data_IF_967769642157
#
_entry.id   IF_967769642157
#
_cell.length_a   1.000
_cell.length_b   1.000
_cell.length_c   1.000
_cell.angle_alpha   90.00
_cell.angle_beta   90.00
_cell.angle_gamma   90.00
#
_symmetry.space_group_name_H-M   'P 1'
#
loop_
_entity.id
_entity.type
_entity.pdbx_description
1 polymer ?
#
# COMPACT_ATOMS: atom_id res chain seq x y z
N UNK A 1 -6.76 -52.19 -65.82
CA UNK A 1 -6.80 -50.29 -64.80
C UNK A 1 -7.39 -50.86 -62.99
N UNK A 2 -8.29 -51.26 -62.62
CA UNK A 2 -8.53 -51.29 -61.39
C UNK A 2 -7.36 -51.76 -60.66
N UNK A 3 -7.00 -53.02 -61.04
CA UNK A 3 -5.78 -53.88 -60.14
C UNK A 3 -4.56 -53.25 -59.93
N UNK A 4 -4.13 -52.21 -60.91
CA UNK A 4 -3.05 -51.03 -60.84
C UNK A 4 -3.69 -49.90 -59.61
N UNK A 5 -4.67 -49.42 -59.60
CA UNK A 5 -4.86 -48.81 -58.68
C UNK A 5 -4.72 -48.95 -57.04
N UNK A 6 -5.48 -50.61 -57.35
CA UNK A 6 -5.11 -51.55 -55.89
C UNK A 6 -4.06 -51.72 -55.47
N UNK A 7 -3.05 -51.49 -56.23
CA UNK A 7 -1.67 -52.54 -55.74
C UNK A 7 -0.19 -50.79 -55.98
N UNK A 8 -0.66 -49.54 -56.19
CA UNK A 8 0.11 -48.68 -56.98
C UNK A 8 -0.33 -46.95 -56.41
N UNK A 9 -0.01 -46.18 -55.71
CA UNK A 9 -0.02 -45.08 -55.36
C UNK A 9 -0.39 -43.94 -57.20
N UNK A 10 -1.55 -43.85 -57.88
CA UNK A 10 -1.42 -43.12 -58.95
C UNK A 10 -2.43 -42.01 -58.62
N UNK A 11 -1.79 -40.79 -59.28
CA UNK A 11 -2.27 -39.30 -58.93
C UNK A 11 -3.41 -39.11 -59.92
N UNK A 12 -3.16 -39.59 -61.08
CA UNK A 12 -3.99 -39.39 -62.49
C UNK A 12 -4.07 -40.39 -62.94
N UNK A 13 -5.29 -41.04 -64.04
CA UNK A 13 -6.10 -42.02 -64.68
C UNK A 13 -6.17 -40.90 -65.73
N UNK A 14 -5.91 -41.54 -67.28
CA UNK A 14 -6.48 -41.06 -68.55
C UNK A 14 -7.01 -42.52 -69.35
N UNK A 15 -7.92 -42.24 -69.40
CA UNK A 15 -8.75 -43.54 -70.40
C UNK A 15 -9.47 -43.12 -71.58
N UNK A 16 -9.44 -44.41 -72.49
CA UNK A 16 -10.07 -43.71 -73.59
C UNK A 16 -11.65 -44.10 -73.58
N UNK A 17 -12.86 -43.37 -74.18
CA UNK A 17 -14.05 -43.60 -74.08
C UNK A 17 -14.41 -45.16 -74.27
N UNK A 18 -14.07 -45.17 -75.33
CA UNK A 18 -14.52 -46.70 -76.00
C UNK A 18 -13.48 -47.62 -75.82
N UNK A 19 -13.31 -48.95 -74.94
CA UNK A 19 -12.85 -49.44 -74.19
C UNK A 19 -13.23 -51.26 -74.89
N UNK A 20 -13.07 -52.50 -74.87
CA UNK A 20 -13.35 -53.81 -74.19
C UNK A 20 -14.35 -53.79 -72.99
N UNK A 21 -15.07 -54.89 -73.03
CA UNK A 21 -15.85 -55.03 -71.95
C UNK A 21 -16.16 -54.02 -70.84
N UNK A 22 -15.02 -53.22 -70.36
CA UNK A 22 -15.95 -51.75 -69.77
C UNK A 22 -15.92 -49.94 -70.59
N UNK A 23 -16.65 -49.28 -70.95
CA UNK A 23 -16.14 -48.11 -71.20
C UNK A 23 -15.87 -47.23 -70.04
N UNK A 24 -14.82 -46.32 -71.26
CA UNK A 24 -14.05 -44.97 -70.08
C UNK A 24 -14.48 -44.40 -68.98
N UNK A 25 -15.79 -44.06 -69.68
CA UNK A 25 -17.08 -43.11 -68.47
C UNK A 25 -17.27 -44.13 -67.22
N UNK A 26 -17.72 -45.54 -67.44
CA UNK A 26 -18.15 -46.70 -66.21
C UNK A 26 -16.50 -46.54 -65.46
N UNK A 27 -15.76 -46.89 -66.02
CA UNK A 27 -14.43 -46.67 -65.34
C UNK A 27 -13.78 -45.84 -64.74
N UNK A 28 -14.40 -44.66 -65.07
CA UNK A 28 -13.73 -43.31 -64.22
C UNK A 28 -14.40 -43.00 -63.43
N UNK A 29 -15.79 -43.42 -63.31
CA UNK A 29 -16.82 -43.34 -62.17
C UNK A 29 -16.26 -44.77 -61.33
N UNK A 30 -15.84 -45.49 -61.63
CA UNK A 30 -15.36 -46.44 -60.62
C UNK A 30 -14.42 -46.34 -59.87
N UNK A 31 -13.21 -45.81 -60.36
CA UNK A 31 -11.89 -45.25 -60.05
C UNK A 31 -12.57 -43.87 -58.76
N UNK A 32 -13.58 -42.85 -59.28
CA UNK A 32 -13.98 -41.82 -58.28
C UNK A 32 -14.41 -42.47 -56.80
N UNK A 33 -15.66 -43.37 -57.26
CA UNK A 33 -16.02 -43.95 -56.23
C UNK A 33 -15.08 -44.51 -55.12
N UNK A 34 -13.72 -45.18 -55.60
CA UNK A 34 -12.70 -46.22 -54.97
C UNK A 34 -11.54 -45.26 -54.60
N UNK A 35 -11.48 -44.01 -55.15
CA UNK A 35 -9.83 -43.33 -55.43
C UNK A 35 -10.58 -41.97 -55.48
N UNK A 36 -11.56 -41.22 -55.10
CA UNK A 36 -11.97 -39.85 -55.06
C UNK A 36 -10.74 -38.72 -54.92
N UNK A 37 -9.73 -38.94 -54.68
CA UNK A 37 -8.41 -38.05 -55.01
C UNK A 37 -7.60 -38.34 -56.39
N UNK A 38 -8.15 -39.59 -56.91
CA UNK A 38 -7.50 -39.74 -58.26
C UNK A 38 -7.72 -38.73 -59.34
N UNK A 39 -7.37 -38.11 -59.93
CA UNK A 39 -7.41 -36.98 -60.98
C UNK A 39 -8.04 -37.94 -62.46
N UNK A 40 -8.88 -37.96 -63.20
CA UNK A 40 -9.62 -38.35 -64.05
C UNK A 40 -9.52 -37.56 -65.43
N UNK A 41 -8.99 -37.97 -66.15
CA UNK A 41 -8.99 -37.44 -67.75
C UNK A 41 -10.02 -38.20 -68.41
N UNK A 42 -10.66 -38.10 -69.58
CA UNK A 42 -11.36 -39.23 -70.74
C UNK A 42 -10.87 -38.55 -71.86
N UNK A 43 -10.34 -39.69 -72.98
CA UNK A 43 -9.99 -39.26 -74.12
C UNK A 43 -11.58 -39.91 -74.79
N UNK A 44 -12.09 -38.79 -75.84
CA UNK A 44 -13.23 -39.22 -76.40
C UNK A 44 -12.59 -38.40 -78.11
N UNK A 45 -13.80 -39.14 -78.73
CA UNK A 45 -13.66 -38.69 -80.76
C UNK A 45 -15.25 -37.78 -80.29
N UNK A 46 -14.89 -37.43 -81.85
CA UNK A 46 -16.34 -36.08 -81.77
C UNK A 46 -17.77 -37.06 -81.58
N UNK A 47 -17.76 -38.10 -82.10
CA UNK A 47 -19.06 -38.99 -81.99
C UNK A 47 -20.09 -38.93 -80.10
N UNK A 48 -18.53 -38.86 -79.75
CA UNK A 48 -19.40 -39.15 -78.07
C UNK A 48 -19.39 -37.79 -77.15
N UNK A 49 -19.14 -36.70 -77.72
CA UNK A 49 -19.29 -35.38 -77.07
C UNK A 49 -20.93 -35.53 -75.90
N UNK A 50 -21.68 -35.60 -76.31
CA UNK A 50 -22.88 -35.69 -75.34
C UNK A 50 -23.26 -36.63 -74.19
N UNK A 51 -22.29 -37.47 -74.45
CA UNK A 51 -21.99 -39.06 -73.06
C UNK A 51 -21.15 -37.95 -71.97
N UNK A 52 -20.23 -37.60 -73.17
CA UNK A 52 -18.97 -36.91 -72.37
C UNK A 52 -19.06 -35.26 -71.47
N UNK A 53 -20.11 -34.33 -71.89
CA UNK A 53 -20.90 -33.32 -71.29
C UNK A 53 -21.52 -33.75 -69.87
N UNK A 54 -22.08 -34.89 -70.05
CA UNK A 54 -22.79 -35.68 -68.47
C UNK A 54 -22.17 -35.50 -67.43
N UNK A 55 -20.73 -36.81 -68.37
CA UNK A 55 -19.69 -37.36 -67.38
C UNK A 55 -18.95 -35.95 -66.62
N UNK A 56 -18.58 -35.12 -67.34
CA UNK A 56 -18.33 -33.81 -66.72
C UNK A 56 -18.95 -32.89 -65.79
N UNK A 57 -20.12 -32.53 -66.08
CA UNK A 57 -21.58 -31.76 -64.99
C UNK A 57 -21.60 -32.82 -63.75
N UNK A 58 -21.35 -33.87 -63.92
CA UNK A 58 -21.67 -34.78 -62.88
C UNK A 58 -20.41 -34.93 -62.04
N UNK A 59 -19.39 -34.09 -62.20
CA UNK A 59 -18.05 -34.50 -61.76
C UNK A 59 -17.06 -35.66 -61.58
N UNK A 60 -17.57 -36.47 -62.69
CA UNK A 60 -17.31 -37.53 -62.89
C UNK A 60 -15.15 -38.06 -63.33
N UNK A 61 -15.32 -36.52 -64.18
CA UNK A 61 -13.94 -36.01 -65.07
C UNK A 61 -13.39 -34.84 -64.59
N UNK A 62 -12.35 -34.97 -64.64
CA UNK A 62 -11.45 -33.44 -64.03
C UNK A 62 -11.69 -32.82 -65.64
N UNK A 63 -11.36 -33.15 -66.73
CA UNK A 63 -11.67 -33.02 -68.44
C UNK A 63 -11.40 -33.84 -69.30
N UNK A 64 -11.98 -33.53 -70.11
CA UNK A 64 -11.58 -34.62 -71.20
C UNK A 64 -10.85 -34.07 -72.65
N UNK A 65 -10.24 -34.71 -73.81
CA UNK A 65 -10.04 -35.00 -74.82
C UNK A 65 -10.00 -35.07 -75.40
N UNK A 66 -10.04 -34.58 -76.76
CA UNK A 66 -10.39 -34.68 -77.88
C UNK A 66 -9.64 -34.84 -78.88
N UNK A 67 -9.76 -36.81 -80.02
CA UNK A 67 -9.54 -37.04 -80.89
C UNK A 67 -9.33 -36.47 -82.06
N UNK A 68 -8.73 -36.44 -82.94
CA UNK A 68 -7.28 -36.69 -82.70
C UNK A 68 -6.96 -35.09 -81.74
N UNK A 69 -5.78 -35.26 -80.16
CA UNK A 69 -5.25 -35.23 -79.93
C UNK A 69 -3.55 -33.94 -80.02
N UNK A 70 -3.60 -32.92 -79.60
CA UNK A 70 -2.18 -32.59 -79.55
C UNK A 70 -1.29 -32.71 -78.73
N UNK A 71 -0.22 -33.34 -78.42
CA UNK A 71 0.71 -33.62 -77.39
C UNK A 71 1.13 -32.39 -76.52
N UNK A 72 1.25 -31.45 -76.99
CA UNK A 72 1.24 -30.22 -76.03
C UNK A 72 0.36 -30.01 -75.21
N UNK A 73 -0.99 -30.43 -75.56
CA UNK A 73 -1.93 -30.08 -75.18
C UNK A 73 -2.64 -31.43 -74.23
N UNK A 74 -2.11 -32.32 -74.06
CA UNK A 74 -2.41 -33.55 -73.77
C UNK A 74 -1.56 -32.79 -72.07
N UNK A 75 0.22 -32.89 -72.64
CA UNK A 75 0.74 -32.22 -71.43
C UNK A 75 0.16 -31.17 -70.10
N UNK A 76 0.00 -30.27 -71.29
CA UNK A 76 -1.00 -28.66 -70.05
C UNK A 76 -2.08 -29.34 -69.67
N UNK A 77 -2.94 -30.14 -70.25
CA UNK A 77 -3.82 -30.68 -69.44
C UNK A 77 -3.56 -31.56 -67.78
N UNK A 78 -2.37 -32.13 -68.38
CA UNK A 78 -1.83 -33.30 -67.39
C UNK A 78 -1.50 -32.68 -66.07
N UNK A 79 -0.42 -31.23 -66.45
CA UNK A 79 0.54 -30.09 -65.42
C UNK A 79 -0.33 -29.49 -64.86
N UNK A 80 -1.76 -29.33 -65.69
CA UNK A 80 -2.95 -28.37 -64.42
C UNK A 80 -3.50 -29.44 -63.46
N UNK A 81 -3.82 -30.77 -64.33
CA UNK A 81 -4.73 -31.51 -63.43
C UNK A 81 -3.26 -31.99 -61.92
N UNK A 82 -2.53 -32.03 -61.98
CA UNK A 82 -1.62 -32.37 -61.09
C UNK A 82 -1.23 -31.63 -60.70
N UNK A 83 -0.86 -30.39 -60.70
CA UNK A 83 -1.11 -29.03 -59.78
C UNK A 83 -2.23 -28.39 -59.47
N UNK A 84 -3.07 -28.71 -59.46
CA UNK A 84 -4.36 -28.69 -59.26
C UNK A 84 -4.71 -29.95 -57.74
N UNK A 85 -4.32 -31.08 -57.97
CA UNK A 85 -4.25 -32.07 -56.82
C UNK A 85 -3.00 -31.74 -55.54
N UNK A 86 -1.91 -31.38 -56.20
CA UNK A 86 -1.15 -31.10 -54.97
C UNK A 86 -1.27 -29.97 -54.26
N UNK A 87 -2.12 -28.52 -55.03
CA UNK A 87 -2.25 -27.67 -54.36
C UNK A 87 -3.84 -28.22 -53.51
N UNK A 88 -4.47 -29.22 -53.90
CA UNK A 88 -5.71 -29.46 -53.02
C UNK A 88 -5.25 -30.37 -51.46
N UNK A 89 -3.98 -31.00 -52.21
CA UNK A 89 -3.31 -32.20 -51.14
C UNK A 89 -3.11 -30.72 -49.92
N UNK A 90 -1.90 -29.98 -50.41
CA UNK A 90 -1.45 -28.80 -49.27
C UNK A 90 -1.91 -28.32 -48.74
N UNK A 91 -3.39 -27.88 -49.55
CA UNK A 91 -4.35 -26.82 -48.49
C UNK A 91 -5.21 -27.44 -47.15
N UNK A 92 -5.64 -28.92 -47.97
CA UNK A 92 -5.86 -29.93 -46.60
C UNK A 92 -5.11 -30.31 -45.43
N UNK A 93 -3.63 -30.40 -45.90
CA UNK A 93 -2.70 -30.39 -44.84
C UNK A 93 -2.33 -29.44 -44.40
N UNK A 94 -2.03 -27.43 -44.79
CA UNK A 94 -2.19 -26.33 -43.46
C UNK A 94 -3.57 -26.37 -42.94
N UNK A 95 -5.16 -26.78 -43.44
CA UNK A 95 -5.77 -26.31 -42.63
C UNK A 95 -5.83 -27.12 -41.26
N UNK A 96 -5.40 -28.80 -41.48
CA UNK A 96 -5.68 -29.80 -40.27
C UNK A 96 -4.13 -29.14 -39.62
N UNK A 97 -3.09 -28.58 -40.18
CA UNK A 97 -2.20 -28.36 -39.29
C UNK A 97 -2.39 -26.75 -38.20
N UNK A 98 -3.28 -25.83 -39.08
CA UNK A 98 -3.93 -24.53 -38.49
C UNK A 98 -4.31 -24.87 -37.71
N UNK A 99 -5.72 -25.95 -37.92
CA UNK A 99 -6.42 -26.39 -36.53
C UNK A 99 -5.85 -26.78 -35.19
N UNK A 100 -4.99 -27.92 -35.96
CA UNK A 100 -4.07 -28.37 -34.54
C UNK A 100 -3.47 -27.49 -33.74
N UNK A 101 -2.87 -26.33 -34.71
CA UNK A 101 -2.14 -25.49 -33.05
C UNK A 101 -3.06 -24.24 -33.01
N UNK A 102 -4.65 -24.17 -33.57
CA UNK A 102 -5.31 -23.04 -32.87
C UNK A 102 -6.02 -24.07 -31.46
N UNK A 103 -6.43 -25.21 -31.82
CA UNK A 103 -6.58 -25.91 -30.22
C UNK A 103 -5.32 -25.82 -29.00
N UNK A 104 -4.07 -26.21 -29.85
CA UNK A 104 -2.74 -25.75 -28.72
C UNK A 104 -2.80 -24.44 -28.45
N UNK A 105 -3.33 -23.29 -28.71
CA UNK A 105 -3.22 -21.73 -28.52
C UNK A 105 -4.46 -21.93 -27.47
N UNK A 106 -5.39 -22.75 -27.58
CA UNK A 106 -6.76 -22.18 -27.01
C UNK A 106 -6.37 -22.33 -25.34
N UNK A 107 -5.82 -23.91 -25.61
CA UNK A 107 -5.77 -24.42 -24.15
C UNK A 107 -4.50 -23.42 -23.34
N UNK A 108 -3.86 -23.43 -24.16
CA UNK A 108 -2.19 -22.21 -23.71
C UNK A 108 -2.65 -21.43 -22.96
N UNK A 109 -3.48 -20.66 -23.51
CA UNK A 109 -4.07 -18.96 -23.14
C UNK A 109 -4.87 -19.64 -21.71
N UNK A 110 -5.82 -20.51 -21.81
CA UNK A 110 -6.50 -20.55 -21.18
C UNK A 110 -5.79 -21.42 -19.57
N UNK A 111 -4.84 -21.92 -19.58
CA UNK A 111 -3.75 -22.32 -18.66
C UNK A 111 -2.94 -21.12 -18.51
N UNK A 112 -2.67 -19.86 -18.94
CA UNK A 112 -1.90 -19.10 -18.87
C UNK A 112 -2.93 -17.87 -18.39
N UNK A 113 -3.79 -17.40 -18.63
CA UNK A 113 -4.91 -16.77 -17.58
C UNK A 113 -5.31 -17.61 -16.36
N UNK A 114 -5.74 -18.80 -16.21
CA UNK A 114 -5.83 -19.25 -14.91
C UNK A 114 -4.54 -18.89 -14.00
N UNK A 115 -3.17 -19.23 -14.67
CA UNK A 115 -2.03 -18.88 -13.52
C UNK A 115 -1.79 -17.43 -13.54
N UNK A 116 -2.29 -16.06 -14.45
CA UNK A 116 -2.44 -14.92 -14.30
C UNK A 116 -3.37 -14.49 -12.65
N UNK A 117 -4.73 -15.24 -13.15
CA UNK A 117 -5.36 -15.22 -12.21
C UNK A 117 -5.13 -15.37 -10.72
N UNK A 118 -4.26 -16.51 -10.43
CA UNK A 118 -3.83 -17.51 -9.41
C UNK A 118 -2.69 -16.35 -8.48
N UNK A 119 -1.78 -16.22 -9.66
CA UNK A 119 -0.79 -15.44 -9.41
C UNK A 119 -1.05 -14.02 -8.82
N UNK A 120 -2.06 -13.15 -9.59
CA UNK A 120 -2.72 -12.09 -8.65
C UNK A 120 -3.21 -12.03 -7.39
N UNK A 121 -4.22 -13.26 -7.38
CA UNK A 121 -4.52 -13.46 -5.70
C UNK A 121 -3.66 -13.48 -4.96
N UNK A 122 -2.26 -14.83 -5.49
CA UNK A 122 -1.10 -14.39 -4.77
C UNK A 122 -1.08 -13.60 -4.02
N UNK A 123 -0.73 -13.13 -5.03
CA UNK A 123 0.30 -11.35 -4.89
C UNK A 123 -0.40 -10.11 -4.04
N UNK A 124 -2.19 -10.09 -3.97
CA UNK A 124 -3.21 -9.07 -3.67
C UNK A 124 -2.88 -9.63 -2.17
N UNK A 125 -3.10 -11.14 -1.70
CA UNK A 125 -2.90 -11.29 -0.71
C UNK A 125 -1.74 -11.02 0.16
N UNK A 126 -0.61 -11.27 -0.30
CA UNK A 126 0.78 -11.21 0.30
C UNK A 126 0.93 -9.43 0.36
N UNK A 127 0.48 -8.32 -0.44
CA UNK A 127 0.45 -7.12 -0.47
C UNK A 127 -0.45 -7.04 0.93
N UNK A 128 -1.75 -7.25 1.28
CA UNK A 128 -2.27 -6.69 1.99
C UNK A 128 -1.65 -7.27 3.71
N UNK A 129 -1.27 -8.66 3.61
CA UNK A 129 -0.49 -9.23 4.90
C UNK A 129 0.66 -7.97 5.08
N UNK A 130 1.42 -7.49 3.69
CA UNK A 130 2.55 -6.56 4.33
C UNK A 130 2.00 -5.09 4.90
N UNK A 131 0.96 -4.74 4.56
CA UNK A 131 0.82 -3.73 5.00
C UNK A 131 -0.09 -3.47 6.08
N UNK A 132 -0.35 -4.62 6.41
CA UNK A 132 -1.08 -5.15 7.59
C UNK A 132 0.11 -5.11 8.81
N UNK A 133 1.27 -5.54 8.59
CA UNK A 133 2.53 -5.94 9.26
C UNK A 133 3.38 -4.83 9.58
N UNK A 134 3.25 -3.92 8.79
CA UNK A 134 3.76 -2.35 8.25
C UNK A 134 3.24 -1.75 9.82
N UNK A 135 1.74 -1.38 9.34
CA UNK A 135 0.86 -0.98 10.77
C UNK A 135 0.93 -1.34 11.80
N UNK A 136 0.96 -2.52 11.97
CA UNK A 136 1.23 -3.31 13.05
C UNK A 136 2.38 -2.74 14.15
N UNK A 137 3.64 -2.80 12.89
CA UNK A 137 5.28 -2.64 13.73
C UNK A 137 4.88 -1.29 13.80
N UNK A 138 4.44 -0.29 13.09
CA UNK A 138 4.51 1.52 13.16
C UNK A 138 3.53 1.58 14.31
N UNK A 139 2.67 1.08 14.93
CA UNK A 139 1.68 1.10 16.11
C UNK A 139 2.85 0.30 17.26
N UNK A 140 3.31 -0.70 17.28
CA UNK A 140 4.27 -1.12 18.04
C UNK A 140 5.20 0.03 18.64
N UNK A 141 6.18 0.13 17.28
CA UNK A 141 7.00 1.05 17.93
C UNK A 141 6.74 2.52 18.34
N UNK A 142 5.87 2.92 17.94
CA UNK A 142 5.34 4.20 18.60
C UNK A 142 4.71 4.19 19.82
N UNK A 143 4.17 2.82 20.44
CA UNK A 143 3.58 2.14 21.88
C UNK A 143 4.99 2.31 22.74
N UNK A 144 6.06 2.00 22.12
CA UNK A 144 7.47 1.25 22.77
C UNK A 144 8.06 2.96 22.76
N UNK A 145 8.14 3.91 21.96
CA UNK A 145 8.53 5.38 21.74
C UNK A 145 7.89 6.11 23.37
N UNK A 146 6.42 5.73 23.54
CA UNK A 146 5.60 6.79 24.22
C UNK A 146 5.81 5.80 25.58
N UNK A 147 6.02 4.49 26.03
CA UNK A 147 6.28 3.74 27.36
C UNK A 147 7.85 4.32 27.61
N UNK A 148 8.99 5.03 26.82
CA UNK A 148 10.22 5.20 27.10
C UNK A 148 9.90 6.60 27.49
N UNK A 149 9.27 7.40 27.06
CA UNK A 149 9.11 8.42 27.53
C UNK A 149 8.39 8.87 28.47
N UNK A 150 7.26 8.21 28.89
CA UNK A 150 6.68 7.59 30.15
C UNK A 150 7.68 7.60 31.33
N UNK A 151 8.64 6.39 31.27
CA UNK A 151 9.80 6.56 31.76
C UNK A 151 10.60 7.47 32.54
N UNK A 152 10.52 8.29 31.64
CA UNK A 152 11.64 9.84 31.47
C UNK A 152 10.88 10.57 33.13
N UNK A 153 9.38 10.41 32.51
CA UNK A 153 8.68 11.60 33.56
C UNK A 153 8.70 10.87 34.62
N UNK A 154 8.21 9.67 34.70
CA UNK A 154 8.38 9.46 36.23
C UNK A 154 9.79 9.40 36.44
N UNK A 155 10.51 9.60 36.87
CA UNK A 155 11.88 10.17 37.30
C UNK A 155 12.25 11.14 37.58
N UNK A 156 11.00 12.36 36.96
CA UNK A 156 10.96 14.10 37.68
C UNK A 156 10.38 13.84 39.15
N UNK A 157 10.26 13.18 39.80
CA UNK A 157 10.20 13.15 41.56
C UNK A 157 8.67 13.72 41.70
N UNK A 158 8.50 14.03 43.00
CA UNK A 158 7.03 14.62 43.21
C UNK A 158 6.19 14.99 42.30
N UNK A 159 7.24 16.15 41.49
CA UNK A 159 6.64 16.77 40.72
C UNK A 159 5.76 15.94 39.35
N UNK A 160 6.28 14.41 39.44
CA UNK A 160 6.47 13.63 38.88
C UNK A 160 4.95 12.72 38.06
N UNK A 161 4.20 13.03 38.90
CA UNK A 161 2.47 13.25 39.06
C UNK A 161 2.11 14.26 38.01
N UNK A 162 2.48 15.39 38.07
CA UNK A 162 1.77 16.09 37.53
C UNK A 162 2.53 16.27 36.06
N UNK A 163 3.81 16.08 36.09
CA UNK A 163 4.46 15.73 34.75
C UNK A 163 4.21 14.56 33.87
N UNK A 164 3.26 13.56 34.43
CA UNK A 164 3.04 12.44 33.69
C UNK A 164 2.20 13.11 32.59
N UNK A 165 2.63 12.51 31.09
CA UNK A 165 1.98 12.71 29.64
C UNK A 165 2.13 13.53 29.60
N UNK A 166 3.28 14.18 29.62
CA UNK A 166 3.84 16.04 29.73
C UNK A 166 4.42 15.71 27.88
N UNK A 167 5.76 14.98 27.58
CA UNK A 167 6.04 14.44 26.56
C UNK A 167 5.08 14.45 25.26
N UNK A 168 3.55 13.53 26.05
CA UNK A 168 2.77 13.50 25.15
C UNK A 168 1.88 14.18 24.26
N UNK A 169 1.68 15.32 25.62
CA UNK A 169 0.91 16.36 25.10
C UNK A 169 1.47 17.37 24.04
N UNK A 170 2.69 17.22 24.64
CA UNK A 170 3.68 18.14 23.59
C UNK A 170 4.02 17.25 22.23
N UNK A 171 3.82 16.17 21.99
CA UNK A 171 4.03 15.79 20.83
C UNK A 171 2.41 15.81 20.09
N UNK A 172 1.60 15.70 21.02
CA UNK A 172 -0.13 15.62 19.96
C UNK A 172 -0.29 17.18 19.65
N UNK A 173 0.61 18.07 20.77
CA UNK A 173 0.26 19.60 19.95
C UNK A 173 0.92 19.77 18.91
N UNK A 174 2.20 19.49 19.30
CA UNK A 174 3.26 20.07 17.90
C UNK A 174 2.96 19.57 16.70
N UNK A 175 2.10 17.97 16.57
CA UNK A 175 1.99 17.76 15.42
C UNK A 175 0.86 18.19 15.19
N UNK A 176 -0.35 18.65 15.60
CA UNK A 176 -1.55 19.53 15.61
C UNK A 176 -1.43 20.65 14.71
N UNK A 177 -0.21 21.44 15.53
CA UNK A 177 0.35 22.95 15.12
C UNK A 177 1.21 22.37 13.45
N UNK A 178 1.99 21.39 13.33
CA UNK A 178 2.59 20.93 12.26
C UNK A 178 1.79 20.99 10.95
N UNK A 179 0.84 20.27 11.29
CA UNK A 179 -0.20 19.80 10.59
C UNK A 179 -0.93 21.39 9.96
N UNK A 180 -1.34 21.53 10.51
CA UNK A 180 -1.87 23.25 10.66
C UNK A 180 -1.18 24.16 9.47
N UNK A 181 0.23 24.16 10.07
CA UNK A 181 1.26 25.06 9.11
C UNK A 181 1.54 24.26 7.81
N UNK A 182 0.79 22.96 7.66
CA UNK A 182 0.82 22.23 6.04
C UNK A 182 2.12 21.40 5.89
N UNK A 183 3.43 21.51 7.20
CA UNK A 183 4.26 20.68 6.71
C UNK A 183 4.30 19.30 6.35
N UNK A 184 5.20 18.56 5.73
CA UNK A 184 5.15 17.52 4.98
C UNK A 184 4.80 16.68 6.07
N UNK A 185 4.32 15.01 5.54
CA UNK A 185 3.88 14.74 6.52
C UNK A 185 5.25 13.54 7.77
N UNK A 186 6.15 13.42 7.09
CA UNK A 186 7.65 13.11 7.33
C UNK A 186 8.02 13.98 8.20
N UNK A 187 8.31 14.94 8.08
CA UNK A 187 8.47 16.42 8.87
C UNK A 187 7.19 16.40 10.07
N UNK A 188 5.82 16.05 10.02
CA UNK A 188 5.43 16.02 10.84
C UNK A 188 5.47 15.04 12.08
N UNK A 189 6.10 13.44 11.65
CA UNK A 189 6.23 12.53 12.25
C UNK A 189 7.71 12.64 13.34
N UNK A 190 8.40 13.35 12.63
CA UNK A 190 9.95 13.70 13.49
C UNK A 190 9.88 14.64 14.35
N UNK A 191 8.58 15.55 14.54
CA UNK A 191 8.76 16.69 15.13
C UNK A 191 7.57 16.21 16.34
N UNK A 192 6.86 15.24 16.21
CA UNK A 192 6.18 14.37 17.33
C UNK A 192 6.95 13.45 18.20
N UNK A 193 7.77 12.59 17.18
CA UNK A 193 8.66 12.05 17.74
C UNK A 193 9.72 12.88 18.43
N UNK A 194 9.90 14.57 18.02
CA UNK A 194 10.62 14.70 18.89
C UNK A 194 10.38 15.40 19.97
N UNK A 195 8.93 15.91 19.99
CA UNK A 195 8.33 16.37 21.20
C UNK A 195 7.95 14.88 22.39
N UNK A 196 7.78 13.50 21.49
CA UNK A 196 8.11 12.48 22.70
C UNK A 196 8.98 12.33 23.41
N UNK A 197 10.44 12.66 22.71
CA UNK A 197 11.74 12.13 23.40
C UNK A 197 12.57 13.74 23.59
N UNK A 198 11.94 14.86 23.75
CA UNK A 198 12.66 15.76 23.90
C UNK A 198 13.40 16.33 25.59
N UNK A 199 12.92 15.76 26.16
CA UNK A 199 13.51 15.61 27.39
C UNK A 199 14.22 14.61 27.91
N UNK A 200 14.51 13.04 26.53
CA UNK A 200 15.45 12.05 27.15
C UNK A 200 16.65 12.39 27.75
N UNK A 201 17.53 13.91 27.40
CA UNK A 201 18.77 14.40 27.72
C UNK A 201 18.65 14.56 29.38
N UNK A 202 17.45 14.11 30.19
CA UNK A 202 17.59 14.60 31.44
C UNK A 202 17.52 13.37 32.26
N UNK A 203 17.39 12.21 31.83
CA UNK A 203 18.05 11.23 32.74
C UNK A 203 19.77 11.41 33.39
N UNK A 204 20.55 11.97 32.89
CA UNK A 204 21.30 12.30 33.53
C UNK A 204 21.54 13.29 34.47
N UNK A 205 20.25 13.92 34.19
CA UNK A 205 20.33 15.03 35.83
C UNK A 205 19.91 14.21 37.00
N UNK A 206 20.47 14.92 37.95
CA UNK A 206 20.34 14.49 39.55
C UNK A 206 18.87 14.68 39.74
N UNK A 207 17.86 14.01 40.56
CA UNK A 207 16.99 14.22 40.92
C UNK A 207 15.95 15.33 41.52
N UNK A 208 17.18 15.87 42.25
CA UNK A 208 17.11 17.05 43.34
C UNK A 208 17.15 18.31 42.25
N UNK A 209 18.00 18.39 41.31
CA UNK A 209 17.19 19.45 39.98
C UNK A 209 16.21 19.34 39.24
N UNK A 210 15.51 18.27 39.78
CA UNK A 210 14.45 17.64 38.43
C UNK A 210 13.11 18.24 39.18
N UNK A 211 13.49 18.25 40.87
CA UNK A 211 12.47 18.20 41.35
C UNK A 211 11.81 19.76 41.47
N UNK A 212 12.65 20.63 41.02
CA UNK A 212 12.02 22.33 41.47
C UNK A 212 12.12 22.83 40.03
N UNK A 213 11.13 23.39 40.12
CA UNK A 213 10.85 24.61 38.91
C UNK A 213 11.95 25.10 38.43
N UNK A 214 12.46 25.18 36.85
CA UNK A 214 13.60 26.39 36.12
C UNK A 214 13.99 27.06 37.19
N UNK A 215 12.82 28.17 37.26
CA UNK A 215 13.41 29.77 37.78
C UNK A 215 13.75 29.79 39.52
N UNK A 216 13.74 28.45 39.71
CA UNK A 216 14.26 28.15 41.26
C UNK A 216 15.19 28.04 41.19
N UNK A 217 16.06 27.57 40.41
CA UNK A 217 17.34 26.59 40.34
C UNK A 217 18.54 28.08 40.32
N UNK A 218 19.68 27.83 40.74
CA UNK A 218 20.74 28.81 40.77
C UNK A 218 21.28 28.96 39.19
N UNK A 219 22.18 29.76 38.97
CA UNK A 219 22.52 29.80 37.58
C UNK A 219 23.39 28.62 37.52
N UNK A 220 24.24 28.00 38.33
CA UNK A 220 25.00 26.90 37.92
C UNK A 220 24.32 25.70 38.31
N UNK A 221 22.83 25.42 38.34
CA UNK A 221 22.05 24.55 38.51
C UNK A 221 21.69 24.18 36.92
N UNK A 222 21.27 25.86 36.49
CA UNK A 222 20.25 25.99 35.09
C UNK A 222 21.49 25.97 34.05
N UNK A 223 22.74 25.94 34.44
CA UNK A 223 23.31 25.43 33.37
C UNK A 223 24.06 24.01 33.36
N UNK A 224 23.49 23.40 34.05
CA UNK A 224 23.33 22.25 34.03
C UNK A 224 22.45 21.33 33.37
N UNK A 225 21.10 21.96 33.70
CA UNK A 225 19.21 21.36 32.93
C UNK A 225 20.11 21.79 31.80
N UNK A 226 20.33 23.15 31.35
CA UNK A 226 20.74 23.70 29.83
C UNK A 226 21.70 22.89 29.17
N UNK A 227 21.89 22.13 29.58
CA UNK A 227 22.73 20.94 29.01
C UNK A 227 21.65 19.71 27.97
N UNK A 228 20.41 19.51 28.80
CA UNK A 228 19.97 18.28 28.35
C UNK A 228 19.24 18.01 26.73
N UNK A 229 18.98 19.06 26.36
CA UNK A 229 19.17 19.24 24.57
C UNK A 229 20.54 18.57 23.92
N UNK A 230 21.46 18.92 24.08
CA UNK A 230 23.45 17.99 23.55
C UNK A 230 22.99 17.08 24.03
N UNK A 231 22.49 16.40 25.02
CA UNK A 231 22.39 15.44 25.77
C UNK A 231 21.51 14.55 24.86
N UNK A 232 20.33 14.78 24.81
CA UNK A 232 19.29 14.39 24.46
C UNK A 232 19.72 13.68 23.10
N UNK A 233 19.86 15.04 21.93
CA UNK A 233 20.72 15.41 20.57
C UNK A 233 21.69 13.50 20.40
N UNK A 234 22.64 13.64 21.23
CA UNK A 234 24.11 12.81 21.28
C UNK A 234 23.14 11.36 21.70
N UNK A 235 22.20 10.99 22.56
CA UNK A 235 21.54 9.53 22.65
C UNK A 235 20.67 9.20 21.26
N UNK A 236 20.26 10.19 20.83
CA UNK A 236 19.28 9.69 19.41
C UNK A 236 19.72 9.64 18.58
N UNK A 237 20.77 10.53 18.22
CA UNK A 237 21.60 10.32 16.56
C UNK A 237 22.07 8.99 16.64
N UNK A 238 22.43 7.97 17.33
CA UNK A 238 22.93 6.68 17.77
C UNK A 238 21.86 5.73 16.39
N UNK A 239 20.32 6.12 16.94
CA UNK A 239 19.43 5.72 16.03
C UNK A 239 19.01 5.96 14.48
N UNK A 240 19.08 5.58 13.68
CA UNK A 240 18.72 5.94 12.00
C UNK A 240 17.70 6.89 11.97
N UNK A 241 16.58 6.33 12.62
CA UNK A 241 15.28 6.79 12.72
C UNK A 241 14.85 8.22 13.51
N UNK A 242 15.71 8.47 14.32
CA UNK A 242 15.47 9.34 15.23
C UNK A 242 16.28 10.87 14.62
N UNK A 243 17.50 10.93 13.79
CA UNK A 243 18.72 11.60 13.39
C UNK A 243 18.43 13.01 13.21
N UNK A 244 16.82 12.87 12.23
CA UNK A 244 15.83 14.20 12.30
C UNK A 244 15.45 14.83 13.61
N UNK A 245 14.63 13.90 14.05
CA UNK A 245 14.07 14.32 15.75
C UNK A 245 15.27 14.99 16.49
N UNK A 246 16.00 14.30 16.35
CA UNK A 246 17.34 14.53 17.37
C UNK A 246 17.66 16.12 16.89
N UNK A 247 17.84 16.22 15.67
CA UNK A 247 18.33 17.64 15.90
C UNK A 247 17.08 18.90 16.15
N UNK A 248 16.01 18.49 16.02
CA UNK A 248 14.59 19.00 16.69
C UNK A 248 14.50 19.54 17.99
N UNK A 249 15.33 18.12 18.93
CA UNK A 249 15.61 18.12 20.11
C UNK A 249 16.64 19.15 20.47
N UNK A 250 17.58 19.19 19.61
CA UNK A 250 18.68 19.86 20.15
C UNK A 250 18.27 21.61 20.53
N UNK A 251 17.96 22.43 19.54
CA UNK A 251 17.30 23.15 19.18
C UNK A 251 15.54 23.40 20.03
N UNK A 252 14.88 22.57 20.72
CA UNK A 252 14.07 22.82 21.15
C UNK A 252 13.64 24.15 22.30
N UNK A 253 14.72 24.49 22.92
CA UNK A 253 14.84 25.69 23.80
C UNK A 253 15.37 27.18 22.95
N UNK A 254 16.31 26.64 21.69
CA UNK A 254 16.00 28.12 20.95
C UNK A 254 15.00 29.26 21.34
N UNK A 255 15.15 30.78 21.72
CA UNK A 255 14.41 31.68 21.11
C UNK A 255 14.43 31.86 20.04
N UNK A 256 13.02 32.88 19.69
CA UNK A 256 13.00 33.19 18.32
C UNK A 256 13.91 34.81 18.05
N UNK A 257 14.34 35.72 18.79
CA UNK A 257 14.95 36.71 19.16
C UNK A 257 16.79 36.00 19.57
N UNK A 258 17.29 34.65 19.63
CA UNK A 258 18.29 34.61 19.72
C UNK A 258 19.44 34.11 21.20
N UNK A 259 18.01 34.47 22.47
CA UNK A 259 18.41 34.44 23.67
C UNK A 259 18.24 33.06 24.03
N UNK A 260 18.15 31.73 23.56
CA UNK A 260 17.10 30.62 23.72
C UNK A 260 19.28 29.60 24.24
N UNK A 261 19.13 28.62 23.93
CA UNK A 261 20.01 27.71 23.88
C UNK A 261 19.84 26.51 23.09
N UNK A 262 20.84 25.69 22.93
CA UNK A 262 22.48 25.55 23.49
C UNK A 262 23.43 26.56 22.30
N UNK A 263 22.41 26.42 21.44
CA UNK A 263 23.43 27.42 20.10
C UNK A 263 23.56 28.86 19.50
N UNK A 264 22.39 29.64 20.60
CA UNK A 264 21.68 31.26 20.46
C UNK A 264 21.38 31.33 18.72
N UNK A 265 20.42 30.26 18.52
CA UNK A 265 20.26 30.42 16.86
C UNK A 265 18.91 31.30 17.00
N UNK A 266 19.09 32.46 15.92
CA UNK A 266 17.81 33.37 15.63
C UNK A 266 16.44 32.85 14.96
N UNK A 267 15.88 33.65 14.58
CA UNK A 267 14.41 33.41 13.82
C UNK A 267 14.61 32.68 12.70
N UNK A 268 14.62 32.10 11.16
CA UNK A 268 14.62 31.00 10.84
C UNK A 268 15.71 30.12 10.80
N UNK A 269 16.76 30.27 11.83
CA UNK A 269 17.73 29.43 11.70
C UNK A 269 17.73 28.32 12.57
N UNK A 270 16.64 28.49 13.52
CA UNK A 270 16.07 27.87 14.22
C UNK A 270 15.06 26.65 12.99
N UNK A 271 15.66 24.92 13.22
CA UNK A 271 14.52 24.60 12.71
C UNK A 271 13.01 24.41 12.77
N UNK A 272 12.14 24.87 11.89
CA UNK A 272 10.93 24.78 12.40
C UNK A 272 10.38 23.93 13.05
N UNK A 273 10.57 22.61 13.25
CA UNK A 273 10.46 21.67 14.22
C UNK A 273 10.11 22.11 15.64
N UNK A 274 11.56 22.64 15.47
CA UNK A 274 11.90 23.29 16.70
C UNK A 274 11.49 24.09 17.49
N UNK A 275 11.10 25.53 16.41
CA UNK A 275 10.10 26.41 16.88
C UNK A 275 8.65 26.53 17.34
N UNK A 276 8.27 25.21 17.02
CA UNK A 276 6.88 24.58 17.37
C UNK A 276 6.77 24.15 18.32
N UNK A 277 7.81 23.03 18.69
CA UNK A 277 8.15 22.18 20.11
C UNK A 277 8.47 23.61 20.91
N UNK A 278 9.35 24.48 20.86
CA UNK A 278 9.56 25.71 21.98
C UNK A 278 7.73 26.15 22.39
N UNK A 279 7.07 26.29 21.61
CA UNK A 279 5.59 27.04 21.99
C UNK A 279 4.76 25.96 22.49
N UNK A 280 5.06 24.80 22.50
CA UNK A 280 4.26 23.70 22.85
C UNK A 280 4.68 23.26 24.26
N UNK A 281 5.89 22.95 24.16
CA UNK A 281 6.40 22.95 25.43
C UNK A 281 6.66 23.88 26.87
N UNK A 282 6.58 25.42 26.34
CA UNK A 282 6.50 26.18 27.50
C UNK A 282 5.08 26.08 27.91
N UNK A 283 4.12 26.27 26.74
CA UNK A 283 3.09 26.33 27.38
C UNK A 283 2.59 25.36 28.63
N UNK A 284 2.83 24.03 27.79
CA UNK A 284 2.31 22.80 29.08
C UNK A 284 3.03 22.57 30.31
N UNK A 285 4.54 23.33 29.87
CA UNK A 285 5.33 23.83 31.44
C UNK A 285 4.71 24.65 31.79
N UNK A 286 4.25 25.54 31.46
CA UNK A 286 3.21 26.61 32.32
C UNK A 286 2.11 26.32 33.09
N UNK A 287 1.70 25.29 32.78
CA UNK A 287 0.57 24.85 33.08
C UNK A 287 1.05 23.56 34.20
N UNK A 288 1.46 23.16 34.10
CA UNK A 288 1.95 21.95 35.21
C UNK A 288 2.76 22.40 35.99
N UNK A 289 3.47 23.50 36.07
CA UNK A 289 3.94 24.75 36.79
C UNK A 289 5.87 24.13 37.35
N UNK A 290 6.30 23.69 36.04
CA UNK A 290 7.92 23.02 36.07
C UNK A 290 8.42 24.14 35.09
N UNK A 291 8.28 25.31 34.49
CA UNK A 291 8.92 26.55 34.28
C UNK A 291 8.89 27.76 35.31
N UNK A 292 7.76 27.86 36.15
CA UNK A 292 7.19 28.82 37.34
C UNK A 292 6.83 28.34 38.58
N UNK A 293 6.64 28.81 39.26
CA UNK A 293 6.53 28.81 40.68
C UNK A 293 5.16 28.10 40.97
N UNK A 294 4.19 28.44 39.88
CA UNK A 294 2.58 28.53 40.49
C UNK A 294 2.13 28.49 39.04
N UNK A 295 1.88 26.93 38.50
CA UNK A 295 1.05 26.50 37.87
C UNK A 295 0.06 27.90 37.00
N UNK A 296 -0.07 28.07 35.85
CA UNK A 296 -0.86 28.98 35.24
C UNK A 296 -2.05 28.02 34.76
N UNK A 297 -3.33 28.99 34.60
CA UNK A 297 -4.86 28.06 33.73
C UNK A 297 -4.26 28.66 32.19
N UNK A 298 -4.99 27.81 31.36
CA UNK A 298 -4.66 27.89 30.16
C UNK A 298 -5.00 29.32 29.45
N UNK A 299 -5.71 30.21 29.81
CA UNK A 299 -5.91 31.25 29.44
C UNK A 299 -4.52 32.05 29.88
N UNK A 300 -4.07 32.30 30.96
CA UNK A 300 -2.80 32.76 31.10
C UNK A 300 -1.77 31.78 30.61
N UNK A 301 -1.42 30.97 30.24
CA UNK A 301 -0.30 30.34 29.66
C UNK A 301 -0.63 30.93 28.24
N UNK A 302 -1.58 30.99 27.55
CA UNK A 302 -1.78 31.15 26.19
C UNK A 302 -1.58 32.99 25.81
N UNK A 303 -2.34 33.46 26.98
CA UNK A 303 -1.82 34.89 26.98
C UNK A 303 0.17 35.01 27.25
N UNK A 304 0.45 34.48 28.29
CA UNK A 304 1.71 34.44 28.11
C UNK A 304 2.88 34.18 26.73
N UNK A 305 2.44 33.59 26.02
CA UNK A 305 2.51 33.16 24.35
C UNK A 305 2.40 34.11 24.03
N UNK A 306 1.14 34.92 23.70
CA UNK A 306 1.13 36.21 22.83
C UNK A 306 1.75 37.34 23.12
N UNK A 307 2.12 37.39 24.39
CA UNK A 307 2.62 38.60 24.77
C UNK A 307 4.37 38.26 24.55
N UNK A 308 4.75 37.31 24.67
CA UNK A 308 6.24 37.02 23.87
C UNK A 308 6.46 36.58 22.55
N UNK A 309 5.73 36.58 21.81
CA UNK A 309 5.15 36.47 20.41
C UNK A 309 6.65 37.31 19.30
N UNK A 310 7.20 36.84 19.29
CA UNK A 310 8.23 37.57 18.08
C UNK A 310 9.78 37.82 18.59
N UNK A 311 9.87 37.37 19.80
CA UNK A 311 10.98 37.38 21.41
C UNK A 311 10.85 35.85 21.26
N UNK A 312 10.52 35.50 22.43
CA UNK A 312 10.87 33.91 22.55
C UNK A 312 10.03 32.90 21.65
N UNK A 313 8.99 32.99 20.89
CA UNK A 313 8.35 32.27 20.29
C UNK A 313 8.16 32.73 18.84
N UNK A 314 8.19 31.64 17.66
CA UNK A 314 8.09 32.05 16.05
C UNK A 314 6.62 32.12 16.18
N UNK A 315 5.99 33.53 15.87
CA UNK A 315 4.68 34.37 15.55
C UNK A 315 3.94 33.19 14.99
N UNK A 316 4.59 32.44 13.53
CA UNK A 316 3.52 31.22 12.75
C UNK A 316 3.55 30.14 13.91
N UNK A 317 4.18 29.53 14.29
CA UNK A 317 3.64 28.63 15.45
C UNK A 317 2.91 28.71 16.50
N UNK A 318 2.93 30.16 17.21
CA UNK A 318 1.61 30.87 18.47
C UNK A 318 0.30 31.46 18.02
N UNK A 319 0.19 31.81 16.75
CA UNK A 319 -0.78 31.79 16.07
C UNK A 319 -1.53 30.72 15.17
N UNK A 320 -0.45 29.51 15.06
CA UNK A 320 -1.67 28.42 15.07
C UNK A 320 -2.02 27.64 16.37
N UNK A 321 -1.10 27.63 16.70
CA UNK A 321 -1.05 26.94 18.06
C UNK A 321 -2.24 27.45 18.96
N UNK A 322 -2.75 28.79 18.87
CA UNK A 322 -3.87 29.51 19.31
C UNK A 322 -5.00 29.53 19.13
N UNK A 323 -4.91 29.10 17.44
CA UNK A 323 -6.30 28.95 17.11
C UNK A 323 -6.89 27.45 16.91
N UNK A 324 -6.27 26.33 17.58
CA UNK A 324 -5.73 25.37 17.57
C UNK A 324 -6.64 25.25 18.93
N UNK A 325 -6.08 25.47 19.70
CA UNK A 325 -6.65 26.17 21.21
C UNK A 325 -8.09 26.48 21.21
N UNK A 326 -8.49 27.30 20.53
CA UNK A 326 -10.07 28.21 20.15
C UNK A 326 -10.86 27.23 19.76
N UNK A 327 -10.42 26.33 18.76
CA UNK A 327 -11.20 25.71 18.36
C UNK A 327 -11.60 24.49 19.18
N UNK A 328 -10.73 23.87 19.50
CA UNK A 328 -11.17 22.81 20.71
C UNK A 328 -11.71 23.22 21.84
N UNK A 329 -11.86 24.38 22.42
CA UNK A 329 -12.69 24.81 23.37
C UNK A 329 -14.38 24.97 22.62
N UNK A 330 -14.07 25.22 21.21
CA UNK A 330 -15.70 25.44 20.72
C UNK A 330 -16.35 24.21 20.41
N UNK A 331 -15.54 23.13 20.29
CA UNK A 331 -15.67 21.60 19.87
C UNK A 331 -16.05 21.27 21.38
N UNK A 332 -17.25 21.86 22.03
CA UNK A 332 -17.63 21.04 23.47
C UNK A 332 -17.98 19.64 23.19
N UNK A 333 -17.02 18.65 23.38
CA UNK A 333 -17.57 17.88 23.88
C UNK A 333 -17.97 17.33 25.20
N UNK A 334 -18.79 16.87 25.24
CA UNK A 334 -19.66 16.69 27.01
C UNK A 334 -18.99 15.20 27.13
N UNK A 335 -17.66 15.39 28.21
CA UNK A 335 -17.10 14.03 28.85
C UNK A 335 -17.74 13.99 30.12
N UNK A 336 -18.08 12.36 29.76
CA UNK A 336 -19.01 11.74 31.12
C UNK A 336 -18.09 11.26 32.04
N UNK A 337 -18.18 11.32 33.13
CA UNK A 337 -17.02 10.56 33.98
C UNK A 337 -18.10 9.34 34.20
N UNK A 338 -17.21 8.34 34.11
CA UNK A 338 -18.12 6.72 34.27
C UNK A 338 -17.25 6.24 35.16
N UNK A 339 -17.58 5.18 36.15
CA UNK A 339 -16.97 4.10 37.01
C UNK A 339 -16.99 2.92 36.14
N UNK A 340 -15.47 1.96 36.15
CA UNK A 340 -15.55 1.05 35.58
C UNK A 340 -16.81 -0.02 35.47
N UNK A 341 -17.93 0.48 36.58
CA UNK A 341 -19.02 -1.31 36.38
C UNK A 341 -19.89 -0.43 35.02
N UNK A 342 -19.60 1.13 34.46
CA UNK A 342 -20.78 1.30 33.67
C UNK A 342 -19.99 1.36 32.16
N UNK A 343 -18.73 1.12 31.76
CA UNK A 343 -17.69 0.76 30.73
C UNK A 343 -18.89 -0.41 29.71
N UNK A 344 -18.64 0.40 28.77
CA UNK A 344 -19.08 -0.81 26.87
C UNK A 344 -18.18 -0.61 26.66
N UNK A 345 -18.01 -1.57 25.98
CA UNK A 345 -17.19 -2.12 24.98
C UNK A 345 -17.25 -1.13 23.47
N UNK A 346 -16.17 -0.46 23.06
CA UNK A 346 -16.40 0.65 21.97
C UNK A 346 -16.30 2.00 22.35
N UNK A 347 -16.45 2.31 24.08
CA UNK A 347 -16.42 3.58 23.98
C UNK A 347 -14.80 4.05 24.44
N UNK A 348 -15.03 5.48 23.70
CA UNK A 348 -13.92 6.24 23.83
C UNK A 348 -13.14 7.13 25.03
N UNK A 349 -11.73 6.97 25.63
CA UNK A 349 -11.60 7.73 26.70
C UNK A 349 -11.28 9.18 26.11
N UNK A 350 -11.86 10.17 26.67
CA UNK A 350 -11.25 11.78 26.27
C UNK A 350 -10.30 12.13 26.68
N UNK A 351 -9.68 11.73 28.01
CA UNK A 351 -8.44 12.04 28.47
C UNK A 351 -7.53 10.70 29.33
N UNK A 352 -6.60 10.80 29.05
CA UNK A 352 -5.72 9.98 29.75
C UNK A 352 -6.02 8.93 31.20
N UNK A 353 -6.07 7.95 31.58
CA UNK A 353 -6.48 7.49 32.92
C UNK A 353 -4.87 7.27 33.21
N UNK A 354 -5.36 7.81 34.76
CA UNK A 354 -3.46 7.65 35.46
C UNK A 354 -3.93 6.87 36.26
N UNK A 355 -2.84 5.82 36.82
CA UNK A 355 -2.93 5.61 38.15
C UNK A 355 -2.65 6.45 39.60
N UNK A 356 -3.19 5.99 40.47
CA UNK A 356 -2.62 6.82 42.04
C UNK A 356 -1.76 7.17 41.94
N UNK A 357 -0.50 6.22 41.55
CA UNK A 357 0.71 6.31 41.73
C UNK A 357 1.80 7.34 40.72
N UNK A 358 1.17 8.14 39.90
CA UNK A 358 1.30 8.62 38.99
C UNK A 358 1.56 8.31 37.10
N UNK A 359 1.43 7.16 37.04
CA UNK A 359 1.64 6.30 35.77
C UNK A 359 0.30 5.90 34.89
N UNK A 360 0.72 6.14 33.48
CA UNK A 360 0.01 6.02 32.57
C UNK A 360 -1.00 4.65 32.74
N UNK A 361 -1.90 4.67 32.99
CA UNK A 361 -2.72 3.02 32.52
C UNK A 361 -3.13 3.34 30.93
N UNK A 362 -4.56 3.93 30.42
CA UNK A 362 -4.84 3.97 29.52
C UNK A 362 -5.16 6.05 28.71
N UNK A 363 -4.30 5.70 27.50
CA UNK A 363 -3.92 6.80 26.58
C UNK A 363 -5.57 7.05 26.43
N UNK A 364 -5.45 8.89 26.49
CA UNK A 364 -6.61 9.59 25.81
C UNK A 364 -6.90 8.67 24.31
N UNK A 365 -8.22 8.65 23.75
CA UNK A 365 -8.60 8.45 22.63
C UNK A 365 -8.43 6.67 22.45
N UNK A 366 -8.24 5.95 23.67
CA UNK A 366 -8.32 4.41 23.24
C UNK A 366 -9.92 4.45 23.62
N UNK A 367 -9.79 3.36 22.41
CA UNK A 367 -11.14 2.25 22.85
C UNK A 367 -11.07 1.37 23.62
N UNK A 368 -12.38 0.84 24.69
CA UNK A 368 -12.20 0.00 25.75
C UNK A 368 -12.76 -1.24 24.63
N UNK A 369 -11.80 -2.05 25.01
CA UNK A 369 -12.52 -3.61 24.90
C UNK A 369 -12.97 -4.39 26.10
N UNK A 370 -13.81 -5.42 25.45
CA UNK A 370 -13.79 -6.19 26.88
C UNK A 370 -12.96 -6.98 27.42
N UNK A 371 -11.75 -7.02 27.39
CA UNK A 371 -10.41 -7.22 27.59
C UNK A 371 -9.63 -6.18 28.40
N UNK A 372 -9.87 -4.77 28.13
CA UNK A 372 -9.14 -3.56 28.56
C UNK A 372 -10.21 -3.45 30.24
N UNK A 373 -11.10 -3.53 29.91
CA UNK A 373 -12.28 -3.35 30.86
C UNK A 373 -12.47 -4.22 31.83
N UNK A 374 -12.02 -5.76 31.77
CA UNK A 374 -11.93 -6.95 32.23
C UNK A 374 -10.48 -6.58 33.55
N UNK A 375 -9.63 -5.95 33.03
CA UNK A 375 -8.23 -5.78 33.66
C UNK A 375 -8.75 -4.33 34.75
N UNK A 376 -9.07 -3.63 33.88
CA UNK A 376 -9.63 -2.26 34.70
C UNK A 376 -10.12 -2.54 35.99
N UNK A 377 -11.03 -3.51 35.95
CA UNK A 377 -12.08 -4.13 36.94
C UNK A 377 -11.19 -5.06 37.92
N UNK A 378 -10.52 -5.75 37.31
CA UNK A 378 -9.65 -6.48 38.52
C UNK A 378 -8.61 -5.32 39.09
N UNK A 379 -7.73 -4.96 38.86
CA UNK A 379 -7.02 -3.93 39.29
C UNK A 379 -7.57 -3.14 40.01
N UNK A 380 -9.29 -2.67 39.62
CA UNK A 380 -9.80 -1.81 41.10
C UNK A 380 -9.96 -3.02 42.31
N UNK A 381 -10.45 -4.02 42.28
CA UNK A 381 -10.61 -5.02 43.25
C UNK A 381 -9.03 -5.06 43.68
N UNK A 382 -8.06 -5.15 43.05
CA UNK A 382 -6.54 -5.81 43.55
C UNK A 382 -6.35 -4.82 44.42
N UNK A 383 -6.42 -3.25 44.11
CA UNK A 383 -5.89 -2.16 44.68
C UNK A 383 -6.57 -1.63 46.01
N UNK A 384 -8.22 -1.56 46.09
CA UNK A 384 -9.21 -1.47 46.60
C UNK A 384 -9.45 -0.01 46.40
N UNK A 385 -9.15 0.44 44.87
CA UNK A 385 -9.17 2.14 44.44
C UNK A 385 -10.01 2.33 43.09
N UNK A 386 -11.12 2.84 43.48
CA UNK A 386 -12.00 3.01 42.28
C UNK A 386 -11.59 3.87 41.54
N UNK A 387 -11.24 3.34 40.31
CA UNK A 387 -11.11 4.32 38.89
C UNK A 387 -12.14 4.97 38.37
N UNK A 388 -11.81 6.09 37.90
CA UNK A 388 -13.53 7.26 37.02
C UNK A 388 -12.46 7.46 36.05
N UNK A 389 -13.08 6.71 34.48
CA UNK A 389 -12.98 6.96 33.73
C UNK A 389 -13.55 8.50 32.83
N UNK A 390 -13.16 9.08 31.71
CA UNK A 390 -13.91 9.93 31.73
C UNK A 390 -14.43 9.72 29.91
N UNK A 391 -15.55 9.26 29.32
CA UNK A 391 -15.58 8.91 27.84
C UNK A 391 -15.83 9.95 27.44
N UNK A 392 -15.99 10.22 26.14
CA UNK A 392 -15.83 11.04 24.90
C UNK A 392 -17.69 10.52 24.51
N UNK A 393 -18.82 11.79 24.44
CA UNK A 393 -19.89 11.73 24.23
C UNK A 393 -20.07 12.55 22.74
N UNK A 394 -20.00 11.40 21.65
CA UNK A 394 -20.61 12.75 20.14
C UNK A 394 -22.02 12.69 20.86
N UNK A 395 -21.99 14.02 20.45
CA UNK A 395 -23.63 14.58 20.30
C UNK A 395 -24.57 13.92 19.03
N UNK A 396 -25.53 13.72 19.38
CA UNK A 396 -26.50 12.77 18.29
C UNK A 396 -26.71 13.83 17.71
#
# INVERSE_FOLDING_TARGET
GLEVLEKEQIDLVISDMRMPEMDGATFLKEVRSRWPNVMRILLTGYADITSTVAAINQGEIYRYISKPWDDNEIVSIVGEAIEHQNLKRENQRLTSLTQAQNAQLKELNASLEQKVADRTAELRQALSFVEQTHSELKKAFLTSVQVFAGLIELRSGPAGSQMSGHGRRVAEHARSVAQRLKLPEAEVQNIMLAGLLHDIGKLGLPDDLLAKPFNALTPEQRALVMKHPVIGQNILMGIEKFKEAAILVRHHHECYDGNGYPDHLAGIAIPQGSRILHVVNEYDSLLIGTLVLRALKPAEALNFLIENRGKRYDPAAVDAFATLLSETVKSGFTETPLRTMHLKSGMVLSRDLMHRDGYLLLAKATALTPEIIAQLVKMEHSEQHMLTLYIRQEEK
#
